data_IF_464722436169
#
_entry.id   IF_464722436169
#
_cell.length_a   1.000
_cell.length_b   1.000
_cell.length_c   1.000
_cell.angle_alpha   90.00
_cell.angle_beta   90.00
_cell.angle_gamma   90.00
#
_symmetry.space_group_name_H-M   'P 1'
#
loop_
_entity.id
_entity.type
_entity.pdbx_description
1 polymer ?
#
# COMPACT_ATOMS: atom_id res chain seq x y z
N UNK A 1 -5.96 1.29 8.53
CA UNK A 1 -6.30 3.29 8.75
C UNK A 1 -7.71 3.14 9.63
N UNK A 2 -7.72 3.78 10.72
CA UNK A 2 -8.89 4.74 11.01
C UNK A 2 -9.67 5.61 9.66
N UNK A 3 -11.40 5.96 10.49
CA UNK A 3 -12.21 6.89 9.27
C UNK A 3 -11.96 7.78 10.00
N UNK A 4 -11.10 9.03 9.11
CA UNK A 4 -11.03 10.45 9.85
C UNK A 4 -12.28 10.99 11.12
N UNK A 5 -13.75 10.50 9.97
CA UNK A 5 -14.53 11.13 10.59
C UNK A 5 -15.45 10.30 11.87
N UNK A 6 -15.12 9.09 11.09
CA UNK A 6 -16.11 8.01 12.70
C UNK A 6 -15.10 7.83 13.80
N UNK A 7 -13.81 8.58 13.61
CA UNK A 7 -12.71 8.23 14.35
C UNK A 7 -12.93 6.53 15.52
N UNK A 8 -13.44 5.53 15.04
CA UNK A 8 -13.81 4.91 15.78
C UNK A 8 -13.06 3.15 15.23
N UNK A 9 -12.28 2.84 16.54
CA UNK A 9 -11.95 1.75 16.67
C UNK A 9 -12.15 1.06 18.25
N UNK A 10 -12.19 -0.11 18.19
CA UNK A 10 -12.15 -1.49 17.51
C UNK A 10 -13.30 -2.24 16.98
N UNK A 11 -13.31 -2.58 15.99
CA UNK A 11 -14.36 -3.62 15.66
C UNK A 11 -13.76 -4.43 15.05
N UNK A 12 -13.98 -5.87 14.57
CA UNK A 12 -12.88 -7.02 14.57
C UNK A 12 -13.07 -7.18 13.04
N UNK A 13 -13.91 -6.80 12.12
CA UNK A 13 -13.87 -7.10 10.64
C UNK A 13 -13.51 -4.94 9.66
N UNK A 14 -12.88 -5.43 8.75
CA UNK A 14 -12.98 -4.09 8.30
C UNK A 14 -13.73 -3.32 8.05
N UNK A 15 -14.22 -1.63 8.61
CA UNK A 15 -15.53 -0.98 8.21
C UNK A 15 -15.35 -0.81 6.94
N UNK A 16 -14.94 -1.18 5.93
CA UNK A 16 -14.65 -0.30 4.55
C UNK A 16 -14.77 -1.76 3.60
N UNK A 17 -15.65 -1.02 2.77
CA UNK A 17 -15.86 -1.87 1.59
C UNK A 17 -15.57 -1.16 0.06
N UNK A 18 -14.67 -2.27 -0.37
CA UNK A 18 -14.11 -1.87 -1.60
C UNK A 18 -14.57 -1.59 -2.70
N UNK A 19 -14.99 -0.53 -3.42
CA UNK A 19 -15.95 0.14 -4.37
C UNK A 19 -15.07 0.06 -5.79
N UNK A 20 -13.65 -0.41 -5.87
CA UNK A 20 -13.22 0.28 -6.79
C UNK A 20 -11.82 -0.16 -6.86
N UNK A 21 -10.97 -0.55 -8.18
CA UNK A 21 -9.61 -0.44 -8.25
C UNK A 21 -8.92 0.59 -9.44
N UNK A 22 -8.09 0.91 -9.22
CA UNK A 22 -7.78 2.06 -10.31
C UNK A 22 -5.66 1.24 -10.62
N UNK A 23 -6.06 0.28 -11.31
CA UNK A 23 -4.71 -0.28 -11.92
C UNK A 23 -3.71 0.37 -12.01
N UNK A 24 -3.95 1.68 -13.01
CA UNK A 24 -3.11 2.08 -13.51
C UNK A 24 -2.40 3.11 -12.64
N UNK A 25 -2.85 3.65 -11.19
CA UNK A 25 -2.32 4.03 -10.13
C UNK A 25 -1.93 2.96 -8.80
N UNK A 26 -2.39 1.78 -9.44
CA UNK A 26 -2.21 0.67 -8.23
C UNK A 26 -2.98 1.19 -6.66
N UNK A 27 -3.91 1.69 -6.78
CA UNK A 27 -4.55 1.97 -5.91
C UNK A 27 -6.29 1.53 -5.74
N UNK A 28 -6.44 1.47 -4.48
CA UNK A 28 -8.20 0.90 -4.02
C UNK A 28 -9.13 2.03 -3.40
N UNK A 29 -10.09 2.06 -3.86
CA UNK A 29 -11.32 2.79 -3.36
C UNK A 29 -11.71 2.40 -2.49
N UNK A 30 -11.88 2.26 -1.00
CA UNK A 30 -12.76 1.81 -0.22
C UNK A 30 -13.92 3.20 0.32
N UNK A 31 -14.98 3.07 0.93
CA UNK A 31 -16.09 3.52 1.28
C UNK A 31 -16.11 2.77 3.09
N UNK A 32 -16.34 3.83 3.50
CA UNK A 32 -16.87 3.99 5.44
C UNK A 32 -18.02 3.09 5.46
N UNK A 33 -18.51 1.96 5.93
CA UNK A 33 -19.99 1.44 6.15
C UNK A 33 -21.01 2.54 6.84
N UNK A 34 -20.22 3.03 7.81
CA UNK A 34 -20.79 3.29 9.34
C UNK A 34 -21.08 5.24 8.83
N UNK A 35 -20.30 5.94 8.12
CA UNK A 35 -20.81 7.73 7.51
C UNK A 35 -20.18 7.72 6.13
N UNK A 36 -19.76 6.47 5.25
CA UNK A 36 -20.02 6.77 3.41
C UNK A 36 -18.76 7.21 3.72
N UNK A 37 -17.57 7.96 4.10
CA UNK A 37 -16.48 8.26 3.94
C UNK A 37 -15.74 7.51 2.74
N UNK A 38 -15.39 8.18 1.86
CA UNK A 38 -14.54 7.60 0.95
C UNK A 38 -13.00 7.64 1.35
N UNK A 39 -12.02 6.67 0.92
CA UNK A 39 -10.86 6.74 1.11
C UNK A 39 -10.22 5.87 -0.05
N UNK A 40 -9.19 6.41 -0.73
CA UNK A 40 -8.32 5.83 -1.78
C UNK A 40 -6.85 5.67 -0.91
N UNK A 41 -6.57 4.29 -0.92
CA UNK A 41 -5.43 3.79 -0.47
C UNK A 41 -4.51 3.44 -2.17
N UNK A 42 -3.40 4.19 -2.16
CA UNK A 42 -2.20 3.65 -2.90
C UNK A 42 -1.21 2.43 -2.43
N UNK A 43 -0.70 1.48 -3.31
CA UNK A 43 0.61 1.09 -3.40
C UNK A 43 1.74 2.36 -3.43
N UNK A 44 2.63 2.93 -2.39
CA UNK A 44 3.48 3.55 -3.14
C UNK A 44 4.40 2.85 -4.38
N UNK A 45 4.35 3.79 -5.20
CA UNK A 45 5.24 2.99 -6.65
C UNK A 45 5.42 2.19 -6.79
N UNK A 46 5.36 0.69 -7.18
CA UNK A 46 6.25 0.20 -7.76
C UNK A 46 7.07 0.00 -9.20
N UNK A 47 7.69 0.91 -9.01
CA UNK A 47 9.28 1.21 -9.95
C UNK A 47 9.91 0.06 -10.37
N UNK A 48 10.01 -0.20 -11.28
CA UNK A 48 10.98 -1.12 -11.25
C UNK A 48 12.21 -0.40 -11.77
N UNK A 49 13.29 -0.51 -10.64
CA UNK A 49 14.65 0.15 -10.92
C UNK A 49 15.80 -0.93 -10.96
N UNK A 50 16.26 -0.53 -11.98
CA UNK A 50 17.70 -1.38 -12.28
C UNK A 50 18.52 -0.67 -11.39
N UNK A 51 19.12 -1.77 -10.20
CA UNK A 51 20.38 -1.27 -10.04
C UNK A 51 21.78 -1.76 -10.34
N UNK A 52 22.46 -1.50 -10.22
CA UNK A 52 23.57 -2.13 -10.59
C UNK A 52 24.40 -3.57 -9.19
N UNK A 53 24.79 -4.02 -9.09
CA UNK A 53 25.43 -4.75 -8.35
C UNK A 53 25.79 -4.47 -7.24
N UNK A 54 26.84 -2.88 -7.46
CA UNK A 54 27.13 -2.48 -6.55
C UNK A 54 26.20 -1.51 -5.57
N UNK A 55 25.16 -0.85 -6.20
CA UNK A 55 24.20 -0.20 -5.95
C UNK A 55 23.40 -0.99 -4.58
N UNK A 56 23.20 -2.38 -5.62
CA UNK A 56 22.17 -3.17 -4.63
C UNK A 56 22.88 -3.52 -3.18
N UNK A 57 24.01 -4.06 -3.17
CA UNK A 57 24.82 -4.21 -2.08
C UNK A 57 24.60 -3.12 -1.23
N UNK A 58 25.01 -1.93 -1.40
CA UNK A 58 24.48 -0.39 -0.86
C UNK A 58 23.15 -0.61 0.04
N UNK A 59 22.27 -0.96 -0.90
CA UNK A 59 20.71 -0.59 -0.63
C UNK A 59 20.39 -1.41 0.48
N UNK A 60 20.91 -3.08 0.35
CA UNK A 60 20.23 -4.16 0.62
C UNK A 60 21.46 -5.08 1.64
N UNK A 61 21.71 -4.88 2.73
CA UNK A 61 22.59 -5.38 3.55
C UNK A 61 22.28 -6.98 3.60
N UNK A 62 23.63 -7.87 3.11
CA UNK A 62 23.69 -8.90 2.77
C UNK A 62 23.08 -9.70 1.05
N UNK A 63 22.91 -8.76 0.45
CA UNK A 63 22.72 -8.81 -0.71
C UNK A 63 24.60 -9.77 -1.13
N UNK A 64 24.90 -10.67 -1.53
CA UNK A 64 25.94 -11.04 -2.34
C UNK A 64 26.11 -11.42 -3.69
N UNK A 65 26.77 -10.60 -4.44
CA UNK A 65 26.51 -10.29 -6.09
C UNK A 65 27.43 -11.88 -6.67
N UNK A 66 27.93 -12.43 -5.47
CA UNK A 66 28.54 -13.97 -6.09
C UNK A 66 28.48 -14.72 -6.31
N UNK A 67 26.74 -14.64 -5.87
CA UNK A 67 25.91 -16.15 -5.68
C UNK A 67 24.92 -16.41 -6.74
N UNK A 68 24.96 -15.75 -7.88
CA UNK A 68 24.23 -15.91 -8.66
C UNK A 68 24.78 -16.41 -10.34
#
# INVERSE_FOLDING_TARGET
MPCSTCLTFPLPTSNYDEVAVNDPMQSELYRCRACGQLIRTGALERGVFYLSSTDAGQQFPGFDPSTS
#
